data_IF_949494541234
#
_entry.id   IF_949494541234
#
_cell.length_a   1.000
_cell.length_b   1.000
_cell.length_c   1.000
_cell.angle_alpha   90.00
_cell.angle_beta   90.00
_cell.angle_gamma   90.00
#
_symmetry.space_group_name_H-M   'P 1'
#
loop_
_entity.id
_entity.type
_entity.pdbx_description
1 polymer ?
#
# COMPACT_ATOMS: atom_id res chain seq x y z
N UNK A 1 31.82 -1.66 -17.98
CA UNK A 1 33.31 -0.96 -18.56
C UNK A 1 33.35 -0.24 -17.21
N UNK A 2 34.83 -0.49 -17.16
CA UNK A 2 35.31 0.28 -15.69
C UNK A 2 35.33 1.49 -16.03
N UNK A 3 35.24 2.64 -14.61
CA UNK A 3 35.64 4.05 -14.89
C UNK A 3 37.26 3.92 -14.75
N UNK A 4 37.26 5.25 -15.21
CA UNK A 4 38.35 6.04 -14.89
C UNK A 4 38.13 7.38 -13.78
N UNK A 5 39.14 7.91 -12.91
CA UNK A 5 38.49 8.93 -12.45
C UNK A 5 38.04 10.40 -12.56
N UNK A 6 37.69 11.02 -11.75
CA UNK A 6 37.20 12.12 -11.44
C UNK A 6 36.37 12.77 -12.79
N UNK A 7 34.71 13.14 -12.55
CA UNK A 7 34.63 14.22 -12.75
C UNK A 7 33.30 14.28 -12.19
N UNK A 8 32.45 15.55 -11.51
CA UNK A 8 31.18 15.48 -11.21
C UNK A 8 30.19 15.42 -11.77
N UNK A 9 30.62 14.27 -13.19
CA UNK A 9 29.33 14.05 -13.96
C UNK A 9 28.56 12.98 -13.65
N UNK A 10 27.15 13.08 -13.32
CA UNK A 10 26.53 11.95 -13.51
C UNK A 10 26.30 10.96 -14.57
N UNK A 11 26.81 9.92 -13.85
CA UNK A 11 27.23 8.75 -14.52
C UNK A 11 25.94 8.48 -15.11
N UNK A 12 25.36 8.88 -16.26
CA UNK A 12 24.14 8.04 -17.17
C UNK A 12 24.53 7.19 -17.45
N UNK A 13 23.06 6.20 -17.81
CA UNK A 13 23.16 5.15 -19.13
C UNK A 13 23.97 5.69 -19.90
N UNK A 14 25.19 4.72 -20.67
CA UNK A 14 26.25 5.25 -21.54
C UNK A 14 24.84 6.15 -22.94
N UNK A 15 25.19 6.97 -23.17
CA UNK A 15 24.18 8.17 -24.30
C UNK A 15 23.93 7.24 -25.35
N UNK A 16 24.86 6.11 -25.69
CA UNK A 16 24.60 5.56 -26.91
C UNK A 16 24.48 4.12 -26.91
N UNK A 17 23.80 3.50 -26.03
CA UNK A 17 23.57 2.30 -25.88
C UNK A 17 22.85 2.11 -27.44
N UNK A 18 23.50 0.56 -28.63
CA UNK A 18 22.35 0.33 -29.70
C UNK A 18 21.19 0.22 -29.54
N UNK A 19 20.10 0.22 -30.27
CA UNK A 19 19.18 0.32 -30.33
C UNK A 19 18.57 -1.39 -30.50
N UNK A 20 19.40 -2.01 -31.12
CA UNK A 20 19.31 -3.15 -31.70
C UNK A 20 19.19 -4.22 -30.75
N UNK A 21 18.92 -3.81 -28.87
CA UNK A 21 18.97 -5.07 -27.91
C UNK A 21 17.66 -5.75 -28.06
N UNK A 22 17.22 -6.96 -27.42
CA UNK A 22 16.08 -7.55 -27.09
C UNK A 22 16.30 -7.73 -25.60
N UNK A 23 16.80 -7.69 -24.81
CA UNK A 23 17.37 -7.69 -23.39
C UNK A 23 18.59 -7.06 -23.25
N UNK A 24 18.50 -6.01 -21.91
CA UNK A 24 19.68 -5.35 -21.38
C UNK A 24 19.71 -5.85 -19.73
N UNK A 25 20.72 -5.83 -19.43
CA UNK A 25 21.48 -6.16 -18.09
C UNK A 25 22.86 -5.42 -18.17
N UNK A 26 21.99 -4.41 -17.10
CA UNK A 26 23.04 -3.66 -16.19
C UNK A 26 23.12 -3.76 -15.11
N UNK A 27 24.34 -4.58 -14.79
CA UNK A 27 24.65 -5.15 -13.71
C UNK A 27 26.40 -3.96 -13.11
N UNK A 28 26.30 -4.22 -11.80
CA UNK A 28 27.52 -3.69 -10.75
C UNK A 28 28.08 -1.97 -11.82
N UNK A 29 27.21 -1.60 -12.31
CA UNK A 29 27.25 -0.36 -12.89
C UNK A 29 27.53 1.18 -11.77
N UNK A 30 28.23 2.11 -12.28
CA UNK A 30 28.00 3.16 -11.86
C UNK A 30 26.62 4.34 -12.10
N UNK A 31 26.03 4.08 -12.69
CA UNK A 31 24.67 4.43 -13.08
C UNK A 31 23.79 5.31 -11.80
N UNK A 32 23.55 6.41 -11.83
CA UNK A 32 22.92 7.41 -10.26
C UNK A 32 21.65 7.14 -11.23
N UNK A 33 21.67 7.76 -12.75
CA UNK A 33 20.57 8.24 -12.56
C UNK A 33 19.76 7.49 -14.14
N UNK A 34 18.59 6.83 -14.14
CA UNK A 34 17.87 6.28 -15.52
C UNK A 34 17.52 8.14 -15.76
N UNK A 35 17.66 8.46 -16.96
CA UNK A 35 17.27 9.63 -17.58
C UNK A 35 16.08 9.71 -18.26
N UNK A 36 15.16 10.58 -18.24
CA UNK A 36 14.24 10.47 -19.33
C UNK A 36 14.20 10.56 -20.79
N UNK A 37 13.36 9.24 -21.29
CA UNK A 37 13.45 8.40 -22.35
C UNK A 37 15.08 7.94 -23.03
N UNK A 38 15.38 7.45 -21.53
CA UNK A 38 17.35 6.48 -22.18
C UNK A 38 16.72 5.23 -22.92
N UNK A 39 15.59 4.63 -23.20
CA UNK A 39 15.07 3.62 -24.24
C UNK A 39 14.45 3.76 -24.94
N UNK A 40 14.23 5.49 -25.33
CA UNK A 40 12.78 5.39 -26.56
C UNK A 40 13.33 4.78 -27.65
N UNK A 41 14.90 4.74 -28.16
CA UNK A 41 15.16 3.87 -29.27
C UNK A 41 15.07 2.69 -29.65
N UNK A 42 14.90 1.99 -28.29
CA UNK A 42 14.77 0.66 -28.22
C UNK A 42 13.70 -0.36 -28.64
N UNK A 43 13.46 -0.15 -29.69
CA UNK A 43 11.98 -0.87 -30.40
C UNK A 43 11.55 -2.50 -29.93
N UNK A 44 13.29 -3.28 -30.11
CA UNK A 44 13.34 -5.03 -30.00
C UNK A 44 12.74 -4.86 -28.67
N UNK A 45 13.32 -3.93 -27.18
CA UNK A 45 13.75 -4.14 -26.09
C UNK A 45 12.49 -5.03 -25.72
N UNK A 46 12.37 -6.28 -25.50
CA UNK A 46 11.53 -6.98 -24.34
C UNK A 46 11.98 -7.32 -22.69
N UNK A 47 13.49 -6.91 -22.33
CA UNK A 47 13.59 -6.94 -20.68
C UNK A 47 14.44 -6.31 -20.64
N UNK A 48 14.74 -5.75 -19.34
CA UNK A 48 15.66 -4.71 -18.53
C UNK A 48 15.51 -5.29 -17.01
N UNK A 49 16.62 -5.23 -16.99
CA UNK A 49 17.39 -5.05 -16.02
C UNK A 49 18.82 -4.62 -15.33
N UNK A 50 18.27 -4.15 -14.22
CA UNK A 50 19.60 -3.49 -13.17
C UNK A 50 20.07 -3.96 -11.90
N UNK A 51 21.06 -4.70 -11.91
CA UNK A 51 21.18 -5.90 -10.55
C UNK A 51 22.45 -5.24 -10.17
N UNK A 52 22.50 -4.99 -8.50
CA UNK A 52 23.75 -4.78 -8.37
C UNK A 52 24.13 -3.68 -8.44
N UNK A 53 23.46 -2.06 -8.68
CA UNK A 53 23.83 -1.00 -8.63
C UNK A 53 23.55 0.14 -7.55
N UNK A 54 24.43 0.09 -6.85
CA UNK A 54 24.69 0.73 -5.74
C UNK A 54 24.16 1.95 -5.89
N UNK A 55 24.54 2.95 -6.74
CA UNK A 55 24.44 4.47 -6.93
C UNK A 55 23.36 4.45 -7.52
N UNK A 56 22.59 3.99 -8.37
CA UNK A 56 21.46 3.95 -8.81
C UNK A 56 20.39 4.60 -7.97
N UNK A 57 19.68 5.85 -7.78
CA UNK A 57 18.86 6.42 -6.99
C UNK A 57 17.53 6.88 -7.42
N UNK A 58 17.93 7.68 -9.13
CA UNK A 58 16.73 8.47 -9.79
C UNK A 58 16.53 7.25 -10.99
N UNK A 59 15.03 7.60 -10.68
CA UNK A 59 14.62 7.55 -12.72
C UNK A 59 13.55 8.28 -12.71
N UNK A 60 14.01 9.06 -13.62
CA UNK A 60 13.66 10.48 -14.30
C UNK A 60 12.21 9.97 -14.80
N UNK A 61 11.45 10.77 -14.86
CA UNK A 61 9.80 11.31 -15.71
C UNK A 61 9.86 10.51 -17.00
N UNK A 62 9.24 9.23 -17.65
CA UNK A 62 9.24 9.16 -19.13
C UNK A 62 10.56 8.26 -19.39
N UNK A 63 11.40 7.62 -18.51
CA UNK A 63 12.45 7.38 -18.61
C UNK A 63 12.06 6.01 -19.48
N UNK A 64 10.99 5.17 -19.13
CA UNK A 64 10.68 3.74 -20.01
C UNK A 64 9.80 4.18 -21.40
N UNK A 65 9.53 5.13 -21.64
CA UNK A 65 8.59 5.98 -22.38
C UNK A 65 9.22 5.43 -24.08
N UNK A 66 7.97 4.91 -24.56
CA UNK A 66 7.98 4.39 -26.38
C UNK A 66 8.25 3.09 -25.97
N UNK A 67 8.56 2.29 -24.98
CA UNK A 67 8.77 0.88 -25.37
C UNK A 67 7.03 -0.34 -25.37
N UNK A 68 7.54 -0.79 -26.92
CA UNK A 68 6.59 -1.41 -27.25
C UNK A 68 6.64 -2.46 -27.08
N UNK A 69 7.63 -3.54 -26.98
CA UNK A 69 7.88 -4.59 -27.12
C UNK A 69 8.24 -5.39 -25.48
N UNK A 70 8.34 -4.24 -24.88
CA UNK A 70 8.73 -4.48 -23.24
C UNK A 70 7.84 -5.05 -22.58
N UNK A 71 8.52 -6.18 -21.63
CA UNK A 71 7.98 -7.48 -20.69
C UNK A 71 8.32 -7.32 -19.67
N UNK A 72 9.61 -7.29 -19.45
CA UNK A 72 10.22 -7.23 -17.98
C UNK A 72 10.95 -6.37 -17.67
N UNK A 73 10.85 -5.55 -16.31
CA UNK A 73 11.63 -4.07 -16.09
C UNK A 73 11.76 -4.78 -14.57
N UNK A 74 13.42 -5.23 -14.41
CA UNK A 74 13.72 -5.37 -12.96
C UNK A 74 15.04 -5.05 -12.19
N UNK A 75 14.48 -4.64 -11.17
CA UNK A 75 15.58 -4.09 -10.31
C UNK A 75 15.81 -4.77 -9.09
N UNK A 76 17.20 -5.24 -8.91
CA UNK A 76 17.49 -6.15 -7.96
C UNK A 76 18.79 -5.86 -7.28
N UNK A 77 18.63 -5.82 -5.84
CA UNK A 77 19.65 -4.81 -5.19
C UNK A 77 20.45 -3.49 -5.79
N UNK A 78 19.43 -2.58 -5.81
CA UNK A 78 19.40 -1.02 -5.75
C UNK A 78 19.53 -0.55 -4.67
N UNK A 79 20.19 -0.27 -3.82
CA UNK A 79 20.17 0.07 -2.28
C UNK A 79 19.57 2.12 -2.51
N UNK A 80 20.26 2.43 -3.44
CA UNK A 80 19.71 4.08 -3.69
C UNK A 80 18.78 4.55 -3.94
N UNK A 81 17.75 3.67 -4.51
CA UNK A 81 16.36 3.76 -5.51
C UNK A 81 15.50 3.39 -4.08
N UNK A 82 15.28 4.91 -3.56
CA UNK A 82 14.58 4.94 -2.28
C UNK A 82 12.90 5.29 -2.38
N UNK A 83 12.61 6.23 -3.90
CA UNK A 83 11.50 6.63 -4.47
C UNK A 83 11.29 6.19 -5.36
N UNK A 84 10.15 5.95 -5.88
CA UNK A 84 9.40 6.12 -7.49
C UNK A 84 8.53 6.85 -7.46
N UNK A 85 9.40 7.78 -8.39
CA UNK A 85 8.90 9.43 -8.84
C UNK A 85 8.07 9.48 -9.51
N UNK A 86 7.24 10.42 -9.24
CA UNK A 86 5.86 10.75 -10.32
C UNK A 86 6.30 10.78 -11.39
N UNK A 87 5.48 9.81 -12.26
CA UNK A 87 5.63 9.91 -13.81
C UNK A 87 7.22 8.56 -14.20
N UNK A 88 7.63 8.52 -13.40
CA UNK A 88 8.86 7.48 -13.77
C UNK A 88 8.59 6.76 -14.70
N UNK A 89 7.79 5.63 -14.39
CA UNK A 89 7.35 4.58 -15.29
C UNK A 89 6.00 4.93 -16.52
N UNK A 90 6.09 6.61 -17.10
CA UNK A 90 4.92 6.75 -17.64
C UNK A 90 5.61 6.73 -18.90
N UNK A 91 4.31 6.64 -19.87
CA UNK A 91 4.22 6.38 -21.07
C UNK A 91 4.46 5.32 -21.80
N UNK A 92 4.85 3.58 -21.20
CA UNK A 92 4.99 2.65 -21.48
C UNK A 92 4.05 2.33 -22.13
N UNK A 93 4.23 1.66 -23.88
CA UNK A 93 3.69 1.41 -24.56
C UNK A 93 3.04 0.18 -25.57
N UNK A 94 3.28 -0.98 -23.81
CA UNK A 94 3.68 -2.24 -24.26
C UNK A 94 2.22 -3.16 -24.57
N UNK A 95 2.56 -4.00 -25.22
CA UNK A 95 1.19 -4.90 -25.98
C UNK A 95 0.80 -6.68 -25.13
N UNK A 96 2.26 -6.42 -24.61
CA UNK A 96 2.79 -8.09 -24.73
C UNK A 96 2.87 -8.75 -23.35
N UNK A 97 1.82 -7.49 -22.19
CA UNK A 97 1.96 -7.87 -20.69
C UNK A 97 3.28 -7.12 -20.31
N UNK A 98 3.53 -6.61 -19.52
CA UNK A 98 5.03 -6.50 -18.49
C UNK A 98 4.61 -6.64 -16.80
N UNK A 99 5.62 -7.48 -16.36
CA UNK A 99 6.20 -7.10 -15.31
C UNK A 99 7.23 -6.04 -14.58
N UNK A 100 6.91 -5.63 -13.63
CA UNK A 100 7.63 -5.10 -13.20
C UNK A 100 8.02 -5.25 -11.85
N UNK A 101 9.42 -5.27 -11.45
CA UNK A 101 10.18 -6.07 -9.94
C UNK A 101 10.94 -4.98 -9.47
N UNK A 102 10.89 -5.46 -8.08
CA UNK A 102 11.66 -4.34 -6.92
C UNK A 102 11.98 -5.50 -6.21
N UNK A 103 13.08 -5.90 -6.03
CA UNK A 103 13.69 -7.06 -4.89
C UNK A 103 14.88 -6.23 -4.75
N UNK A 104 14.85 -6.17 -3.21
CA UNK A 104 16.22 -5.49 -2.49
C UNK A 104 16.50 -4.38 -2.92
N UNK A 105 15.31 -3.60 -3.44
CA UNK A 105 15.09 -2.35 -3.40
C UNK A 105 14.72 -1.57 -1.97
N UNK A 106 15.44 -0.66 -1.12
CA UNK A 106 14.60 0.21 -0.16
C UNK A 106 13.69 1.28 -0.35
N UNK A 107 12.90 0.80 -1.39
CA UNK A 107 11.88 1.72 -1.44
C UNK A 107 10.84 2.21 -0.57
N UNK A 108 10.61 3.61 -0.11
CA UNK A 108 10.30 4.33 1.00
C UNK A 108 9.05 4.53 0.48
N UNK A 109 9.46 5.41 -0.72
CA UNK A 109 8.00 5.80 -1.41
C UNK A 109 7.42 5.52 -2.71
N UNK A 110 6.21 5.30 -3.06
CA UNK A 110 5.56 5.62 -4.31
C UNK A 110 4.80 6.66 -4.53
N UNK A 111 5.51 7.74 -5.77
CA UNK A 111 3.93 8.98 -5.38
C UNK A 111 3.09 8.59 -6.50
N UNK A 112 2.46 9.52 -6.05
CA UNK A 112 1.30 9.57 -7.04
C UNK A 112 1.30 9.52 -8.81
N UNK A 113 0.85 9.07 -9.24
CA UNK A 113 0.53 8.52 -10.85
C UNK A 113 2.21 8.38 -11.57
N UNK A 114 2.77 8.09 -10.87
CA UNK A 114 4.46 6.68 -10.76
C UNK A 114 3.83 5.88 -12.14
N UNK A 115 2.85 5.40 -12.46
CA UNK A 115 2.78 4.67 -13.71
C UNK A 115 1.70 5.11 -14.66
N UNK A 116 1.35 6.22 -14.42
CA UNK A 116 0.47 6.65 -15.00
C UNK A 116 0.59 6.96 -17.11
N UNK A 117 -0.31 6.37 -17.52
CA UNK A 117 -0.49 6.03 -18.91
C UNK A 117 0.26 5.13 -19.36
N UNK A 118 0.92 3.65 -18.66
CA UNK A 118 1.95 2.96 -18.70
C UNK A 118 0.98 1.85 -18.93
N UNK A 119 0.75 1.10 -20.30
CA UNK A 119 -0.04 0.45 -20.63
C UNK A 119 0.12 -1.33 -20.40
N UNK A 120 -0.63 -1.65 -20.29
CA UNK A 120 -0.45 -3.45 -20.34
C UNK A 120 0.17 -4.02 -18.82
N UNK A 121 0.36 -3.29 -17.51
CA UNK A 121 1.28 -3.93 -16.81
C UNK A 121 0.49 -4.93 -16.36
N UNK A 122 0.80 -6.22 -15.82
CA UNK A 122 0.17 -7.10 -15.73
C UNK A 122 0.62 -7.70 -14.19
N UNK A 123 1.93 -7.45 -13.89
CA UNK A 123 2.81 -8.06 -12.61
C UNK A 123 3.30 -6.65 -12.17
N UNK A 124 2.92 -6.27 -10.83
CA UNK A 124 3.98 -5.36 -9.91
C UNK A 124 4.08 -5.56 -8.65
N UNK A 125 5.66 -6.19 -8.34
CA UNK A 125 6.03 -6.80 -7.52
C UNK A 125 6.95 -5.54 -6.80
N UNK A 126 6.45 -5.00 -5.20
CA UNK A 126 7.36 -4.15 -4.90
C UNK A 126 7.56 -4.52 -3.33
N UNK A 127 8.97 -5.07 -3.09
CA UNK A 127 9.51 -4.93 -1.77
C UNK A 127 10.01 -3.86 -1.50
N UNK A 128 9.24 -2.98 -0.48
CA UNK A 128 9.46 -1.59 0.32
C UNK A 128 9.57 -1.64 1.56
N UNK A 129 10.88 -1.16 2.11
CA UNK A 129 11.00 -0.67 3.67
C UNK A 129 10.50 0.54 3.91
N UNK A 130 9.14 0.66 5.15
CA UNK A 130 8.63 1.45 5.49
C UNK A 130 7.92 2.36 4.82
N UNK A 131 7.63 1.77 3.43
CA UNK A 131 6.93 1.97 2.07
C UNK A 131 4.99 2.84 2.26
N UNK A 132 5.74 3.93 2.18
CA UNK A 132 4.16 4.86 1.80
C UNK A 132 3.65 4.86 0.69
N UNK A 133 2.66 4.21 0.44
CA UNK A 133 1.82 4.23 -1.36
C UNK A 133 0.99 5.41 -0.94
N UNK A 134 1.73 6.85 -1.91
CA UNK A 134 1.00 7.97 -1.94
C UNK A 134 -0.12 7.75 -2.81
N UNK A 135 -1.44 8.37 -2.64
CA UNK A 135 -2.75 9.61 -3.26
C UNK A 135 -2.65 8.91 -5.22
N UNK A 136 -3.32 8.07 -5.39
CA UNK A 136 -3.27 7.84 -6.96
C UNK A 136 -1.74 7.10 -7.35
N UNK A 137 -0.90 6.62 -6.50
CA UNK A 137 0.55 5.61 -7.32
C UNK A 137 -0.16 4.85 -8.22
N UNK A 138 -1.10 4.07 -7.73
CA UNK A 138 -1.66 3.15 -8.75
C UNK A 138 -2.96 3.47 -9.73
N UNK A 139 -3.23 4.80 -9.60
CA UNK A 139 -4.38 4.99 -10.35
C UNK A 139 -3.83 4.94 -11.75
N UNK A 140 -5.45 4.76 -12.67
CA UNK A 140 -5.48 4.51 -13.97
C UNK A 140 -4.81 3.22 -14.25
N UNK A 141 -4.10 2.13 -13.56
CA UNK A 141 -4.11 0.83 -13.86
C UNK A 141 -5.10 -0.07 -14.79
N UNK A 142 -5.33 -0.13 -15.85
CA UNK A 142 -6.89 -0.38 -16.03
C UNK A 142 -6.90 -1.94 -16.47
N UNK A 143 -5.98 -2.87 -16.35
CA UNK A 143 -5.48 -4.31 -15.90
C UNK A 143 -4.55 -4.64 -15.52
N UNK A 144 -4.90 -5.24 -14.34
CA UNK A 144 -3.33 -5.88 -13.29
C UNK A 144 -3.70 -7.45 -12.88
N UNK A 145 -3.12 -8.34 -13.19
CA UNK A 145 -3.21 -9.46 -13.31
C UNK A 145 -3.07 -9.64 -11.41
N UNK A 146 -1.44 -9.24 -10.67
CA UNK A 146 -0.97 -9.32 -9.96
C UNK A 146 -0.25 -8.25 -9.32
N UNK A 147 -0.66 -7.54 -7.85
CA UNK A 147 0.17 -6.41 -7.23
C UNK A 147 0.86 -7.30 -5.87
N UNK A 148 1.94 -7.65 -5.68
CA UNK A 148 2.41 -7.73 -4.56
C UNK A 148 3.58 -6.39 -3.63
N UNK A 149 2.63 -6.35 -2.83
CA UNK A 149 3.39 -4.95 -1.95
C UNK A 149 3.83 -5.68 -0.52
N UNK A 150 5.43 -5.17 -0.24
CA UNK A 150 5.47 -5.40 1.58
C UNK A 150 6.34 -4.29 1.85
N UNK A 151 6.21 -4.80 2.83
CA UNK A 151 6.88 -3.21 3.95
C UNK A 151 5.95 -1.91 3.92
N UNK A 152 5.07 -2.60 3.84
CA UNK A 152 3.91 -1.03 3.34
C UNK A 152 3.80 -0.48 5.09
N UNK A 153 3.48 0.74 5.51
CA UNK A 153 2.86 1.38 6.55
C UNK A 153 2.57 2.74 6.39
N UNK A 154 1.93 3.10 5.78
CA UNK A 154 0.93 4.06 5.39
C UNK A 154 0.23 3.33 3.78
N UNK A 155 -0.70 3.64 3.73
CA UNK A 155 -1.55 3.68 2.42
C UNK A 155 -2.86 4.58 2.60
N UNK A 156 -2.03 5.98 1.64
CA UNK A 156 -3.01 6.94 1.49
C UNK A 156 -4.74 6.69 0.69
N UNK A 157 -5.64 7.54 0.86
CA UNK A 157 -6.51 7.22 0.26
C UNK A 157 -6.77 7.35 -1.16
N UNK A 158 -7.40 6.61 -1.75
CA UNK A 158 -7.50 6.80 -3.36
C UNK A 158 -6.22 6.27 -4.46
N UNK A 159 -5.72 5.51 -3.77
CA UNK A 159 -4.29 4.99 -4.09
C UNK A 159 -4.62 4.11 -5.84
N UNK A 160 -6.08 3.51 -5.87
CA UNK A 160 -6.52 3.08 -6.72
C UNK A 160 -7.52 3.35 -7.86
N UNK A 161 -7.93 4.61 -7.68
CA UNK A 161 -7.99 5.65 -8.44
C UNK A 161 -8.84 4.99 -9.82
N UNK A 162 -9.22 4.80 -11.03
CA UNK A 162 -9.65 4.44 -11.82
C UNK A 162 -9.16 3.32 -12.34
N UNK A 163 -9.13 1.91 -11.82
CA UNK A 163 -8.09 1.38 -11.43
C UNK A 163 -9.56 0.24 -11.86
N UNK A 164 -9.59 -0.54 -12.88
CA UNK A 164 -10.97 -1.38 -13.22
C UNK A 164 -10.78 -3.00 -12.78
N UNK A 165 -9.58 -3.65 -13.31
CA UNK A 165 -9.37 -5.09 -13.53
C UNK A 165 -8.29 -5.08 -12.54
N UNK A 166 -8.49 -6.19 -11.31
CA UNK A 166 -7.65 -6.52 -10.69
C UNK A 166 -7.52 -7.81 -10.36
N UNK A 167 -6.87 -8.66 -10.38
CA UNK A 167 -6.87 -10.30 -10.16
C UNK A 167 -6.39 -10.39 -8.45
N UNK A 168 -4.97 -10.39 -8.56
CA UNK A 168 -4.98 -10.62 -7.03
C UNK A 168 -3.91 -9.27 -6.51
N UNK A 169 -4.45 -8.94 -5.11
CA UNK A 169 -3.49 -7.95 -4.58
C UNK A 169 -3.14 -8.55 -3.49
N UNK A 170 -2.22 -8.46 -2.87
CA UNK A 170 -0.94 -9.29 -2.38
C UNK A 170 -0.24 -8.11 -1.11
N UNK A 171 -0.63 -7.84 0.01
CA UNK A 171 -0.03 -7.06 1.03
C UNK A 171 0.85 -8.17 1.80
N UNK A 172 2.10 -8.05 2.00
CA UNK A 172 2.35 -8.81 3.09
C UNK A 172 3.72 -8.44 4.13
N UNK A 173 4.32 -8.87 5.15
CA UNK A 173 5.14 -8.34 6.02
C UNK A 173 5.11 -7.17 6.15
N UNK A 174 4.00 -6.42 6.34
CA UNK A 174 4.04 -5.00 6.84
C UNK A 174 3.81 -4.59 8.17
N UNK A 175 3.59 -3.59 8.40
CA UNK A 175 3.08 -3.33 9.81
C UNK A 175 2.27 -1.75 9.63
N UNK A 176 1.00 -2.02 9.68
CA UNK A 176 0.51 -0.84 8.79
C UNK A 176 -0.56 -0.49 10.24
N UNK A 177 -0.69 0.48 10.82
CA UNK A 177 -1.37 1.34 11.97
C UNK A 177 -2.72 1.12 11.41
N UNK A 178 -3.05 1.36 10.92
CA UNK A 178 -4.72 1.55 10.21
C UNK A 178 -4.83 1.14 9.05
N UNK A 179 -5.96 0.39 8.68
CA UNK A 179 -6.64 0.72 7.02
C UNK A 179 -8.06 1.70 6.88
N UNK A 180 -7.54 2.63 6.59
CA UNK A 180 -8.68 3.97 6.66
C UNK A 180 -10.36 3.17 6.16
N UNK A 181 -11.12 3.84 6.39
CA UNK A 181 -12.23 3.66 5.65
C UNK A 181 -12.10 3.90 3.93
N UNK A 182 -12.66 3.52 2.97
CA UNK A 182 -12.34 3.27 1.71
C UNK A 182 -11.26 3.14 0.83
N UNK A 183 -10.05 3.02 2.01
CA UNK A 183 -8.69 2.73 1.69
C UNK A 183 -8.68 1.64 0.26
N UNK A 184 -9.71 0.77 -0.11
CA UNK A 184 -9.14 0.04 -1.40
C UNK A 184 -10.54 0.41 -2.67
N UNK A 185 -11.03 1.95 -2.33
CA UNK A 185 -12.19 2.57 -3.30
C UNK A 185 -10.86 2.89 -4.29
N UNK A 186 -11.60 2.61 -5.81
CA UNK A 186 -11.94 2.65 -7.41
C UNK A 186 -11.36 1.14 -7.77
N UNK A 187 -11.09 0.40 -7.01
CA UNK A 187 -10.93 -1.50 -7.12
C UNK A 187 -12.30 -1.91 -7.50
N UNK A 188 -13.32 -1.80 -8.91
CA UNK A 188 -14.39 -1.88 -9.30
C UNK A 188 -14.50 -3.59 -9.48
N UNK A 189 -13.29 -4.13 -9.74
CA UNK A 189 -13.27 -6.09 -10.02
C UNK A 189 -11.86 -6.14 -9.39
N UNK A 190 -12.07 -6.81 -8.38
CA UNK A 190 -10.97 -7.95 -8.40
C UNK A 190 -11.25 -9.28 -7.24
N UNK A 191 -10.78 -10.36 -7.77
CA UNK A 191 -10.74 -11.70 -7.14
C UNK A 191 -10.62 -11.52 -5.70
N UNK A 192 -9.39 -11.67 -5.27
CA UNK A 192 -8.50 -11.87 -4.49
C UNK A 192 -7.69 -10.73 -3.49
N UNK A 193 -8.57 -10.01 -2.51
CA UNK A 193 -7.33 -9.38 -1.61
C UNK A 193 -7.01 -9.89 -0.46
N UNK A 194 -5.60 -10.01 -0.41
CA UNK A 194 -4.75 -11.13 0.71
C UNK A 194 -3.85 -10.30 1.68
N UNK A 195 -4.19 -9.84 2.90
CA UNK A 195 -3.41 -9.59 4.18
C UNK A 195 -2.43 -10.49 4.54
N UNK A 196 -1.24 -10.49 4.71
CA UNK A 196 -0.42 -11.77 4.98
C UNK A 196 0.75 -11.03 6.33
N UNK A 197 0.47 -11.53 6.94
CA UNK A 197 1.65 -10.87 8.57
C UNK A 197 1.88 -9.24 8.17
N UNK A 198 0.38 -8.64 8.28
CA UNK A 198 1.16 -7.47 8.17
C UNK A 198 0.64 -6.44 9.71
N UNK A 199 0.66 -7.02 10.61
CA UNK A 199 0.69 -6.47 12.04
C UNK A 199 -0.22 -5.41 12.17
N UNK A 200 -1.59 -5.40 11.93
CA UNK A 200 -2.51 -4.77 11.67
C UNK A 200 -2.90 -4.05 12.78
N UNK A 201 -3.29 -2.70 13.07
CA UNK A 201 -3.58 -1.78 13.70
C UNK A 201 -4.59 -2.04 14.01
N UNK A 202 -5.68 -0.90 13.22
CA UNK A 202 -7.32 -0.88 13.36
C UNK A 202 -7.67 -1.06 11.89
N UNK A 203 -9.07 -2.28 11.63
CA UNK A 203 -8.95 -1.89 10.29
C UNK A 203 -10.73 -1.33 10.28
N UNK A 204 -10.70 -0.07 10.02
CA UNK A 204 -11.61 0.78 9.83
C UNK A 204 -13.02 0.08 9.38
N UNK A 205 -13.80 0.77 9.59
CA UNK A 205 -15.72 0.23 9.40
C UNK A 205 -15.56 0.54 8.14
N UNK A 206 -16.29 0.16 7.20
CA UNK A 206 -16.14 0.32 5.62
C UNK A 206 -14.95 0.50 5.09
N UNK A 207 -13.57 -0.17 5.43
CA UNK A 207 -12.59 -0.10 4.74
C UNK A 207 -12.44 -1.40 3.40
N UNK A 208 -13.58 -1.76 2.90
CA UNK A 208 -13.19 -2.51 2.31
C UNK A 208 -15.44 -2.36 1.02
N UNK A 209 -15.64 -0.73 2.39
CA UNK A 209 -17.36 -1.28 1.08
C UNK A 209 -17.06 -0.70 -0.07
N UNK A 210 -15.81 -0.17 -0.65
CA UNK A 210 -15.98 0.42 -1.99
C UNK A 210 -15.36 0.06 -2.98
N UNK A 211 -15.51 -1.68 -2.82
CA UNK A 211 -14.97 -2.64 -3.89
C UNK A 211 -16.01 -3.49 -4.16
N UNK A 212 -16.27 -2.93 -5.43
CA UNK A 212 -17.72 -3.22 -6.10
C UNK A 212 -17.85 -4.87 -6.44
N UNK A 213 -16.87 -5.39 -6.73
CA UNK A 213 -16.90 -7.19 -6.75
C UNK A 213 -15.69 -7.69 -6.42
N UNK A 214 -15.59 -7.61 -5.14
CA UNK A 214 -14.29 -8.63 -4.22
C UNK A 214 -14.97 -10.23 -4.29
N UNK A 215 -14.21 -11.00 -5.08
CA UNK A 215 -14.04 -12.62 -4.75
C UNK A 215 -14.31 -12.77 -3.22
N UNK A 216 -12.39 -12.55 -3.00
CA UNK A 216 -12.31 -12.91 -1.29
C UNK A 216 -11.60 -12.30 -0.70
N UNK A 217 -11.88 -11.54 0.39
CA UNK A 217 -10.88 -11.13 1.34
C UNK A 217 -10.25 -12.59 2.18
N UNK A 218 -8.52 -12.10 2.42
CA UNK A 218 -8.18 -13.56 3.07
C UNK A 218 -7.15 -12.47 4.13
N UNK A 219 -7.77 -12.90 5.20
CA UNK A 219 -6.54 -11.96 5.89
C UNK A 219 -6.31 -13.17 6.97
N UNK A 220 -4.66 -13.47 7.08
CA UNK A 220 -4.39 -14.56 6.99
C UNK A 220 -2.45 -14.19 7.53
N UNK A 221 -2.08 -14.85 9.05
CA UNK A 221 -1.26 -14.54 10.09
C UNK A 221 -0.69 -13.19 10.53
N UNK A 222 -1.76 -12.32 10.86
CA UNK A 222 -1.88 -11.08 11.64
C UNK A 222 -2.34 -11.27 13.18
N UNK A 223 -1.75 -10.09 13.43
CA UNK A 223 -2.32 -9.57 14.76
C UNK A 223 -3.27 -8.48 14.85
N UNK A 224 -4.06 -8.10 15.02
CA UNK A 224 -5.52 -7.16 14.62
C UNK A 224 -5.65 -6.74 16.14
N UNK A 225 -5.21 -5.47 16.10
CA UNK A 225 -5.04 -4.21 17.58
C UNK A 225 -7.09 -4.18 17.39
N UNK A 226 -7.41 -3.74 16.46
CA UNK A 226 -9.17 -3.52 16.57
C UNK A 226 -10.03 -3.72 14.93
N UNK A 227 -10.90 -4.18 15.21
CA UNK A 227 -12.48 -4.23 14.14
C UNK A 227 -13.58 -3.02 14.59
N UNK A 228 -13.12 -1.82 14.19
CA UNK A 228 -14.41 -0.83 14.35
C UNK A 228 -16.03 -1.64 14.18
N UNK A 229 -16.26 -2.06 13.22
CA UNK A 229 -17.36 -3.06 13.10
C UNK A 229 -17.20 -3.59 12.48
N UNK A 230 -18.77 -4.75 12.45
CA UNK A 230 -18.95 -5.95 11.14
C UNK A 230 -18.70 -5.47 10.03
N UNK A 231 -19.02 -4.01 9.50
CA UNK A 231 -18.58 -3.86 8.30
C UNK A 231 -17.14 -3.80 7.60
N UNK A 232 -16.03 -3.62 9.14
CA UNK A 232 -14.78 -3.75 8.74
C UNK A 232 -13.92 -5.02 7.72
N UNK A 233 -15.08 -6.00 7.96
CA UNK A 233 -14.49 -7.10 7.10
C UNK A 233 -15.17 -8.32 6.73
N UNK A 234 -16.63 -8.27 7.10
CA UNK A 234 -18.12 -8.61 6.34
C UNK A 234 -18.37 -7.93 5.29
N UNK A 235 -18.86 -8.20 4.53
CA UNK A 235 -20.42 -7.89 3.36
C UNK A 235 -20.93 -8.72 2.74
N UNK A 236 -21.91 -8.50 2.33
CA UNK A 236 -23.09 -9.58 1.27
C UNK A 236 -21.64 -9.76 0.00
N UNK A 237 -21.30 -8.61 -0.37
CA UNK A 237 -20.18 -8.45 -1.90
C UNK A 237 -18.93 -9.08 -1.43
N UNK A 238 -18.94 -9.79 -0.71
CA UNK A 238 -17.25 -10.70 -0.40
C UNK A 238 -17.64 -12.21 0.49
N UNK A 239 -17.05 -12.42 -0.11
CA UNK A 239 -16.66 -13.82 0.68
C UNK A 239 -15.19 -13.71 1.84
N UNK A 240 -15.21 -13.54 3.07
CA UNK A 240 -14.20 -13.51 4.30
C UNK A 240 -13.75 -14.75 4.51
N UNK A 241 -11.94 -14.67 4.46
CA UNK A 241 -11.46 -15.73 5.05
C UNK A 241 -10.30 -15.50 6.25
N UNK A 242 -10.59 -15.85 7.04
CA UNK A 242 -9.63 -15.52 8.29
C UNK A 242 -8.98 -17.06 9.05
N UNK A 243 -7.85 -16.59 8.97
CA UNK A 243 -7.18 -17.89 9.07
C UNK A 243 -6.00 -17.76 10.30
N UNK A 244 -5.79 -18.19 11.33
CA UNK A 244 -4.16 -18.06 12.02
C UNK A 244 -3.55 -16.17 12.42
N UNK A 245 -5.07 -15.81 12.81
CA UNK A 245 -4.74 -14.40 13.44
C UNK A 245 -4.70 -14.23 14.84
N UNK A 246 -4.38 -13.15 15.13
CA UNK A 246 -4.18 -12.81 16.88
C UNK A 246 -5.43 -11.63 17.08
N UNK A 247 -6.13 -11.70 17.93
CA UNK A 247 -7.17 -10.13 17.90
C UNK A 247 -6.88 -10.14 19.32
N UNK A 248 -6.44 -8.70 19.43
CA UNK A 248 -6.68 -7.70 20.53
C UNK A 248 -7.94 -7.28 20.97
N UNK A 249 -8.90 -8.42 21.47
CA UNK A 249 -10.47 -7.92 21.65
C UNK A 249 -10.42 -7.36 22.73
N UNK A 250 -11.09 -5.82 22.25
CA UNK A 250 -11.42 -5.34 23.78
C UNK A 250 -12.89 -5.07 23.01
N UNK A 251 -13.85 -3.82 24.09
CA UNK A 251 -15.03 -3.67 24.17
C UNK A 251 -15.73 -3.49 22.61
N UNK A 252 -14.70 -2.29 21.65
CA UNK A 252 -15.59 -2.24 19.98
C UNK A 252 -15.63 -3.31 19.27
N UNK A 253 -15.06 -4.64 19.79
CA UNK A 253 -15.12 -5.35 19.21
C UNK A 253 -16.05 -6.28 19.54
N UNK A 254 -17.42 -5.96 20.71
CA UNK A 254 -18.06 -6.72 21.10
C UNK A 254 -19.74 -7.33 20.18
N UNK A 255 -19.20 -7.12 19.01
CA UNK A 255 -20.52 -6.90 17.96
C UNK A 255 -19.96 -9.01 17.46
N UNK A 256 -18.50 -8.48 17.08
CA UNK A 256 -18.63 -10.26 16.83
C UNK A 256 -18.96 -11.53 17.57
N UNK A 257 -19.21 -11.13 18.60
CA UNK A 257 -20.33 -12.20 19.69
C UNK A 257 -21.80 -12.49 19.05
N UNK A 258 -21.94 -11.24 18.07
CA UNK A 258 -23.53 -11.60 17.14
C UNK A 258 -23.31 -12.47 16.17
N UNK A 259 -22.14 -12.78 15.84
CA UNK A 259 -22.00 -12.52 14.40
C UNK A 259 -21.60 -14.67 14.16
N UNK A 260 -22.64 -15.08 13.62
CA UNK A 260 -22.20 -16.43 13.12
C UNK A 260 -21.74 -17.22 12.51
N UNK A 261 -21.39 -16.57 11.37
CA UNK A 261 -20.19 -17.11 10.73
C UNK A 261 -18.98 -16.91 10.75
N UNK A 262 -18.69 -16.44 12.24
CA UNK A 262 -17.54 -16.06 12.39
C UNK A 262 -17.17 -17.36 13.73
N UNK A 263 -16.56 -18.38 12.95
CA UNK A 263 -16.45 -19.46 13.74
C UNK A 263 -15.74 -19.58 14.52
N UNK A 264 -15.88 -20.54 15.56
CA UNK A 264 -15.19 -20.93 17.09
C UNK A 264 -13.42 -21.14 17.20
N UNK A 265 -13.23 -21.14 15.73
CA UNK A 265 -11.63 -21.10 15.37
C UNK A 265 -11.03 -19.19 15.25
N UNK A 266 -10.84 -18.88 16.52
CA UNK A 266 -9.81 -17.85 16.55
C UNK A 266 -10.41 -17.22 17.78
N UNK A 267 -9.38 -16.74 18.99
CA UNK A 267 -7.72 -16.21 18.89
C UNK A 267 -7.53 -14.93 19.67
N UNK A 268 -8.43 -14.31 20.41
CA UNK A 268 -8.36 -13.38 21.64
C UNK A 268 -7.06 -13.85 22.48
N UNK A 269 -5.42 -13.34 22.20
CA UNK A 269 -4.79 -13.06 23.28
C UNK A 269 -3.45 -12.04 23.16
N UNK A 270 -2.80 -11.90 24.55
CA UNK A 270 -1.39 -11.54 24.88
C UNK A 270 -0.94 -12.13 25.91
N UNK A 271 -1.89 -12.03 26.85
CA UNK A 271 -1.55 -13.38 28.13
C UNK A 271 -2.86 -13.53 28.77
N UNK A 272 -3.25 -14.46 29.57
CA UNK A 272 -3.34 -15.65 29.21
C UNK A 272 -4.87 -16.10 29.90
N UNK A 273 -5.52 -16.88 29.11
CA UNK A 273 -6.67 -17.75 29.43
C UNK A 273 -7.54 -17.67 28.51
N UNK A 274 -7.47 -18.97 27.14
CA UNK A 274 -8.24 -18.37 26.10
C UNK A 274 -9.59 -18.40 26.14
N UNK A 275 -10.09 -17.67 25.46
CA UNK A 275 -11.46 -17.20 25.81
C UNK A 275 -12.13 -17.09 24.08
N UNK A 276 -12.84 -18.29 23.71
CA UNK A 276 -13.50 -17.76 22.30
C UNK A 276 -14.14 -16.63 22.09
N UNK A 277 -14.54 -15.84 21.31
CA UNK A 277 -15.10 -14.72 20.93
C UNK A 277 -16.73 -14.63 21.80
N UNK A 278 -16.88 -15.65 21.62
CA UNK A 278 -18.10 -15.71 22.64
C UNK A 278 -18.14 -15.92 23.79
N UNK A 279 -16.91 -15.94 24.21
CA UNK A 279 -16.41 -16.04 26.08
C UNK A 279 -16.01 -14.78 26.43
N UNK A 280 -15.77 -13.72 25.39
CA UNK A 280 -15.14 -12.32 25.60
C UNK A 280 -16.91 -11.67 26.48
N UNK A 281 -16.51 -11.41 28.02
CA UNK A 281 -17.78 -11.48 28.83
C UNK A 281 -18.35 -10.19 28.69
N UNK A 282 -19.96 -10.65 27.99
CA UNK A 282 -20.97 -9.02 27.73
C UNK A 282 -20.65 -8.22 29.04
N UNK A 283 -20.18 -8.68 30.36
CA UNK A 283 -20.79 -7.54 31.58
C UNK A 283 -19.03 -7.00 32.10
N UNK A 284 -18.13 -7.17 31.47
CA UNK A 284 -16.99 -6.16 31.75
C UNK A 284 -17.06 -5.36 30.97
N UNK A 285 -17.42 -5.09 29.90
CA UNK A 285 -17.95 -3.69 28.32
C UNK A 285 -19.37 -2.72 29.01
N UNK A 286 -20.13 -3.36 30.00
CA UNK A 286 -21.29 -2.45 30.35
C UNK A 286 -20.38 -1.19 31.06
N UNK A 287 -19.40 -0.91 31.11
CA UNK A 287 -18.60 0.39 32.85
C UNK A 287 -18.46 1.40 31.58
N UNK A 288 -17.98 0.96 30.57
CA UNK A 288 -17.77 2.29 29.52
C UNK A 288 -18.38 3.31 29.19
N UNK A 289 -19.76 3.13 28.79
CA UNK A 289 -20.56 3.86 28.84
C UNK A 289 -21.26 4.64 29.79
N UNK A 290 -21.02 4.79 30.39
CA UNK A 290 -21.66 5.67 31.65
C UNK A 290 -20.81 6.64 32.06
N UNK A 291 -19.18 6.32 31.97
CA UNK A 291 -18.67 7.53 32.26
C UNK A 291 -17.88 8.31 31.20
N UNK A 292 -18.50 8.48 29.83
CA UNK A 292 -18.77 9.32 28.72
C UNK A 292 -19.92 10.16 29.11
N UNK A 293 -20.97 9.90 29.26
CA UNK A 293 -22.16 10.46 29.93
C UNK A 293 -21.81 11.29 30.83
N UNK A 294 -21.36 11.14 32.15
CA UNK A 294 -20.89 12.02 32.90
C UNK A 294 -19.66 12.85 33.21
N UNK A 295 -19.39 13.43 32.09
CA UNK A 295 -18.31 14.23 31.43
C UNK A 295 -18.64 15.58 30.50
N UNK A 296 -19.68 15.22 29.73
CA UNK A 296 -20.46 16.02 29.25
C UNK A 296 -21.45 17.19 29.94
N UNK A 297 -21.48 17.16 31.17
CA UNK A 297 -22.58 17.67 31.75
C UNK A 297 -21.54 18.68 32.70
N UNK A 298 -20.93 19.87 32.80
CA UNK A 298 -20.55 20.56 33.41
C UNK A 298 -19.81 21.14 32.71
N UNK A 299 -20.71 22.01 31.94
CA UNK A 299 -20.27 23.88 31.79
C UNK A 299 -20.80 24.62 33.11
N UNK A 300 -19.94 25.72 33.09
CA UNK A 300 -20.44 26.79 34.15
C UNK A 300 -21.14 27.41 33.32
N UNK A 301 -22.51 27.92 33.42
CA UNK A 301 -23.36 28.90 32.85
C UNK A 301 -22.65 30.17 33.70
N UNK A 302 -22.14 31.64 33.05
CA UNK A 302 -22.04 32.65 33.12
C UNK A 302 -22.85 33.89 32.07
N UNK A 303 -23.42 34.04 33.23
CA UNK A 303 -24.57 35.53 32.60
C UNK A 303 -24.80 36.38 33.74
N UNK A 304 -24.30 37.53 33.52
CA UNK A 304 -25.09 38.73 34.55
C UNK A 304 -24.58 39.25 36.11
N UNK A 305 -23.96 40.27 36.47
CA UNK A 305 -24.47 41.36 35.74
C UNK A 305 -23.22 42.95 36.24
N UNK A 306 -22.76 43.87 36.14
CA UNK A 306 -22.70 45.01 36.76
C UNK A 306 -22.95 45.50 38.23
N UNK A 307 -21.74 46.45 38.90
CA UNK A 307 -21.73 47.60 39.22
C UNK A 307 -20.63 48.12 39.14
N UNK A 308 -20.37 49.69 38.85
CA UNK A 308 -19.76 51.23 39.06
C UNK A 308 -19.11 51.41 40.38
N UNK A 309 -18.23 52.06 40.12
CA UNK A 309 -17.56 53.61 40.80
C UNK A 309 -16.29 53.34 41.40
N UNK A 310 -15.27 54.07 40.47
CA UNK A 310 -15.30 55.64 40.35
C UNK A 310 -13.95 55.85 41.65
N UNK A 311 -13.17 56.35 40.80
CA UNK A 311 -12.00 57.23 41.22
C UNK A 311 -10.79 57.22 41.63
N UNK A 312 -9.05 57.66 41.81
CA UNK A 312 -9.00 58.43 41.37
C UNK A 312 -7.16 58.79 41.35
N UNK A 313 -6.77 59.45 40.36
CA UNK A 313 -5.34 60.29 40.28
C UNK A 313 -4.52 59.61 39.38
#
# INVERSE_FOLDING_TARGET
LKPKSDDSSAVTLPDRLPSGYEQLLIRNSSVRTIEKNSFRKMEKLTQIEFENNPNLGTIEKLAFKGLKKIRLIKFTACPGLTELQKNSFSGIQNQMGLKIIFEKTPIHRIEGHTFRHAQNIRELTISGEELALSRHCFANINQLDFLTVSGVVLIEPEIFTNSTRFHVLLIEHTKIPSIAPDAFSGLTTIQVIELHACQLGTISARAFANVENLGELKILRNTIGDLDTSESIMSRALKTRIEENTLECNCGMKWMTSVEEMSDINFCSTTASFRSIRSFVKAKCLHISKEVSRKSNHLPSTSGASSTSSNDF
#
